data_IF_000552452537
#
_entry.id   IF_000552452537
#
_cell.length_a   1.000
_cell.length_b   1.000
_cell.length_c   1.000
_cell.angle_alpha   90.00
_cell.angle_beta   90.00
_cell.angle_gamma   90.00
#
_symmetry.space_group_name_H-M   'P 1'
#
loop_
_entity.id
_entity.type
_entity.pdbx_description
1 polymer ?
#
# COMPACT_ATOMS: atom_id res chain seq x y z
N UNK A 1 -4.24 -14.82 -11.03
CA UNK A 1 -4.98 -15.45 -11.68
C UNK A 1 -4.51 -14.77 -13.30
N UNK A 2 -4.44 -15.12 -14.24
CA UNK A 2 -3.62 -14.83 -15.37
C UNK A 2 -4.62 -13.81 -16.49
N UNK A 3 -4.10 -12.66 -16.85
CA UNK A 3 -4.97 -11.73 -17.40
C UNK A 3 -4.34 -11.53 -19.19
N UNK A 4 -5.10 -11.18 -19.46
CA UNK A 4 -4.99 -11.15 -21.05
C UNK A 4 -5.50 -9.59 -21.83
N UNK A 5 -4.58 -9.52 -22.55
CA UNK A 5 -5.22 -8.17 -23.07
C UNK A 5 -5.54 -8.16 -24.93
N UNK A 6 -6.74 -7.81 -25.30
CA UNK A 6 -7.44 -8.27 -26.31
C UNK A 6 -6.19 -6.85 -27.47
N UNK A 7 -5.78 -7.51 -28.35
CA UNK A 7 -4.71 -6.70 -29.48
C UNK A 7 -5.71 -5.61 -29.98
N UNK A 8 -6.79 -5.67 -30.41
CA UNK A 8 -7.70 -4.73 -31.15
C UNK A 8 -8.37 -3.49 -30.03
N UNK A 9 -9.03 -4.70 -28.86
CA UNK A 9 -9.50 -3.11 -28.48
C UNK A 9 -8.96 -2.73 -27.14
N UNK A 10 -8.01 -3.58 -26.79
CA UNK A 10 -7.30 -3.11 -25.18
C UNK A 10 -7.77 -3.79 -24.19
N UNK A 11 -8.60 -4.31 -23.95
CA UNK A 11 -9.61 -5.06 -23.03
C UNK A 11 -9.12 -6.22 -22.57
N UNK A 12 -8.74 -5.72 -21.10
CA UNK A 12 -8.63 -6.98 -20.25
C UNK A 12 -9.66 -8.02 -19.69
N UNK A 13 -9.26 -9.12 -20.13
CA UNK A 13 -9.78 -10.43 -19.31
C UNK A 13 -8.85 -11.46 -18.45
N UNK A 14 -10.02 -11.97 -17.96
CA UNK A 14 -9.82 -13.46 -17.06
C UNK A 14 -9.53 -14.56 -18.35
N UNK A 15 -8.64 -15.91 -17.90
CA UNK A 15 -9.25 -16.69 -18.63
C UNK A 15 -10.68 -16.99 -18.37
N UNK A 16 -11.19 -17.24 -17.72
CA UNK A 16 -12.87 -17.42 -17.28
C UNK A 16 -13.35 -16.80 -18.11
N UNK A 17 -12.81 -15.52 -18.12
CA UNK A 17 -14.08 -14.51 -19.12
C UNK A 17 -14.05 -14.63 -20.25
N UNK A 18 -13.11 -14.81 -20.81
CA UNK A 18 -12.70 -15.26 -22.07
C UNK A 18 -13.05 -16.19 -22.82
N UNK A 19 -13.55 -17.76 -22.07
CA UNK A 19 -13.85 -19.38 -22.35
C UNK A 19 -15.48 -18.69 -22.40
N UNK A 20 -16.04 -17.78 -21.68
CA UNK A 20 -17.03 -17.48 -21.64
C UNK A 20 -17.66 -16.78 -22.99
N UNK A 21 -16.71 -15.94 -23.37
CA UNK A 21 -17.22 -15.06 -24.48
C UNK A 21 -17.11 -16.07 -25.41
N UNK A 22 -16.42 -17.14 -25.57
CA UNK A 22 -15.70 -18.22 -26.92
C UNK A 22 -16.26 -19.44 -26.85
N UNK A 23 -18.02 -19.42 -26.46
CA UNK A 23 -18.25 -20.95 -25.75
C UNK A 23 -17.70 -22.01 -26.81
N UNK A 24 -17.64 -21.49 -28.26
CA UNK A 24 -17.30 -22.28 -29.77
C UNK A 24 -16.44 -23.13 -29.69
N UNK A 25 -15.32 -22.04 -29.04
CA UNK A 25 -14.33 -22.27 -29.14
C UNK A 25 -13.41 -23.35 -27.54
N UNK A 26 -13.22 -24.98 -28.48
CA UNK A 26 -12.49 -25.41 -27.46
C UNK A 26 -10.96 -25.36 -27.13
N UNK A 27 -10.47 -24.99 -26.11
CA UNK A 27 -9.22 -24.19 -25.23
C UNK A 27 -9.30 -25.53 -23.79
N UNK A 28 -7.71 -25.37 -24.40
CA UNK A 28 -6.76 -26.38 -23.31
C UNK A 28 -7.03 -26.00 -21.93
N UNK A 29 -6.39 -26.41 -20.77
CA UNK A 29 -6.31 -26.15 -19.48
C UNK A 29 -5.44 -25.05 -19.27
N UNK A 30 -4.09 -25.27 -19.78
CA UNK A 30 -2.82 -24.47 -20.15
C UNK A 30 -2.91 -24.06 -21.53
N UNK A 31 -2.75 -22.32 -21.34
CA UNK A 31 -2.90 -21.81 -22.94
C UNK A 31 -1.08 -21.38 -23.54
N UNK A 32 -1.11 -21.44 -24.70
CA UNK A 32 0.15 -21.04 -24.98
C UNK A 32 -0.35 -20.15 -26.25
N UNK A 33 0.81 -19.64 -27.11
CA UNK A 33 0.74 -18.89 -27.96
C UNK A 33 -0.27 -19.01 -29.18
N UNK A 34 -0.49 -20.13 -29.25
CA UNK A 34 -1.17 -20.54 -30.53
C UNK A 34 -3.18 -20.21 -29.95
N UNK A 35 -3.17 -20.52 -28.78
CA UNK A 35 -4.95 -19.73 -28.24
C UNK A 35 -4.55 -18.67 -27.78
N UNK A 36 -3.53 -17.61 -27.78
CA UNK A 36 -3.33 -16.28 -28.06
C UNK A 36 -3.97 -16.05 -29.19
N UNK A 37 -3.18 -16.59 -30.26
CA UNK A 37 -3.16 -15.76 -31.87
C UNK A 37 -4.87 -16.19 -31.76
N UNK A 38 -5.07 -17.23 -31.78
CA UNK A 38 -6.66 -17.95 -31.86
C UNK A 38 -7.44 -16.79 -31.21
N UNK A 39 -7.18 -16.33 -30.05
CA UNK A 39 -8.39 -15.33 -29.62
C UNK A 39 -7.77 -14.04 -29.56
N UNK A 40 -6.87 -13.54 -30.12
CA UNK A 40 -6.34 -12.03 -30.85
C UNK A 40 -5.99 -11.78 -29.33
N UNK A 41 -5.26 -11.86 -28.50
CA UNK A 41 -5.32 -11.77 -27.18
C UNK A 41 -3.38 -11.75 -26.62
N UNK A 42 -3.09 -10.53 -25.99
CA UNK A 42 -1.24 -10.89 -25.58
C UNK A 42 -2.13 -11.46 -23.82
N UNK A 43 -1.03 -11.93 -23.61
CA UNK A 43 -0.45 -12.61 -21.82
C UNK A 43 -0.07 -10.71 -21.22
N UNK A 44 -0.94 -10.99 -19.99
CA UNK A 44 -0.17 -9.42 -19.08
C UNK A 44 0.41 -10.36 -18.20
N UNK A 45 2.22 -10.17 -18.10
CA UNK A 45 3.34 -10.24 -17.40
C UNK A 45 2.82 -9.82 -16.02
N UNK A 46 2.64 -10.34 -14.48
CA UNK A 46 2.81 -9.63 -13.22
C UNK A 46 4.29 -8.65 -13.21
N UNK A 47 4.30 -7.64 -12.88
CA UNK A 47 5.20 -6.59 -12.44
C UNK A 47 5.16 -5.95 -10.94
N UNK A 48 6.02 -5.33 -10.39
CA UNK A 48 5.93 -4.91 -9.34
C UNK A 48 5.16 -3.38 -9.46
N UNK A 49 4.50 -3.10 -8.54
CA UNK A 49 4.25 -1.92 -8.18
C UNK A 49 5.04 -0.66 -7.47
N UNK A 50 5.16 0.68 -8.28
CA UNK A 50 6.27 1.55 -7.41
C UNK A 50 6.09 1.63 -5.84
N UNK A 51 7.20 1.53 -5.32
CA UNK A 51 7.10 1.41 -3.83
C UNK A 51 7.81 2.91 -3.42
N UNK A 52 8.24 3.59 -4.24
CA UNK A 52 9.00 5.01 -4.42
C UNK A 52 8.42 6.51 -4.73
N UNK A 53 8.27 7.16 -4.47
CA UNK A 53 7.46 8.76 -5.14
C UNK A 53 5.73 8.34 -4.61
N UNK A 54 5.22 8.10 -3.70
CA UNK A 54 4.50 7.88 -3.07
C UNK A 54 3.97 8.83 -1.90
N UNK A 55 3.20 9.73 -2.43
CA UNK A 55 2.57 10.77 -1.56
C UNK A 55 1.80 10.55 -0.06
N UNK A 56 1.81 11.12 1.06
CA UNK A 56 1.43 10.70 2.18
C UNK A 56 -0.63 10.40 1.60
N UNK A 57 -0.96 11.38 0.88
CA UNK A 57 -2.50 10.75 0.26
C UNK A 57 -2.93 10.52 -0.69
N UNK A 58 -1.65 9.51 -1.34
CA UNK A 58 -1.28 8.89 -2.55
C UNK A 58 -1.52 7.59 -2.21
N UNK A 59 -1.67 6.41 -3.35
CA UNK A 59 -2.25 5.09 -3.48
C UNK A 59 -1.67 4.56 -4.71
N UNK A 60 -1.00 3.52 -4.85
CA UNK A 60 -0.54 2.84 -6.39
C UNK A 60 -1.46 2.08 -6.44
N UNK A 61 -2.46 1.85 -7.94
CA UNK A 61 -3.57 1.40 -8.14
C UNK A 61 -3.24 0.73 -9.71
N UNK A 62 -3.83 0.09 -9.97
CA UNK A 62 -3.33 -0.75 -11.48
C UNK A 62 -4.21 -0.23 -12.52
N UNK A 63 -3.58 0.23 -13.36
CA UNK A 63 -4.22 0.75 -14.87
C UNK A 63 -3.72 -0.03 -15.71
N UNK A 64 -4.48 -1.03 -16.10
CA UNK A 64 -4.20 -1.33 -17.45
C UNK A 64 -2.94 -2.23 -17.53
N UNK A 65 -2.36 -2.24 -19.08
CA UNK A 65 -1.27 -2.92 -19.07
C UNK A 65 -0.38 -1.97 -19.91
N UNK A 66 1.03 -2.08 -20.04
CA UNK A 66 1.71 -1.33 -21.10
C UNK A 66 2.65 -2.56 -21.43
N UNK A 67 3.46 -1.80 -22.69
CA UNK A 67 4.73 -2.92 -22.75
C UNK A 67 5.64 -2.26 -22.41
N UNK A 68 6.54 -3.62 -22.10
CA UNK A 68 7.87 -3.39 -21.20
C UNK A 68 9.23 -3.10 -22.67
N UNK A 69 10.36 -2.73 -21.96
CA UNK A 69 11.82 -3.11 -23.01
C UNK A 69 11.81 -4.29 -23.97
N UNK A 70 11.25 -5.27 -23.51
CA UNK A 70 11.19 -6.62 -24.13
C UNK A 70 10.33 -6.90 -25.05
N UNK A 71 8.99 -6.33 -25.23
CA UNK A 71 7.59 -6.26 -25.46
C UNK A 71 6.66 -6.90 -25.40
N UNK A 72 6.87 -7.13 -23.90
CA UNK A 72 5.82 -8.15 -23.45
C UNK A 72 5.05 -6.87 -22.63
N UNK A 73 3.76 -7.25 -23.05
CA UNK A 73 2.58 -6.84 -21.76
C UNK A 73 2.79 -7.11 -20.53
N UNK A 74 2.86 -6.07 -19.81
CA UNK A 74 2.96 -6.10 -18.46
C UNK A 74 1.77 -5.57 -17.39
N UNK A 75 1.70 -5.68 -16.30
CA UNK A 75 0.55 -4.81 -15.80
C UNK A 75 1.45 -3.13 -15.49
N UNK A 76 0.11 -2.38 -15.54
CA UNK A 76 0.48 -1.05 -15.86
C UNK A 76 -0.03 -0.64 -14.15
N UNK A 77 0.62 0.50 -13.98
CA UNK A 77 0.37 1.09 -12.36
C UNK A 77 0.88 2.64 -12.61
N UNK A 78 -0.52 3.14 -11.46
CA UNK A 78 -0.42 4.66 -11.72
C UNK A 78 -0.50 4.88 -10.23
N UNK A 79 0.03 6.48 -9.64
CA UNK A 79 -0.15 6.46 -8.34
C UNK A 79 -1.12 7.71 -8.92
N UNK A 80 -2.32 7.91 -7.72
CA UNK A 80 -3.45 8.74 -7.89
C UNK A 80 -3.82 8.70 -6.29
N UNK A 81 -4.24 10.16 -5.82
CA UNK A 81 -4.93 10.72 -5.12
C UNK A 81 -5.85 9.95 -4.32
N UNK A 82 -5.77 9.69 -2.98
CA UNK A 82 -6.97 9.06 -2.17
C UNK A 82 -7.77 9.73 -2.10
N UNK A 83 -7.90 10.88 -1.86
CA UNK A 83 -8.86 12.19 -1.99
C UNK A 83 -9.39 12.73 -3.02
N UNK A 84 -10.87 13.02 -2.80
CA UNK A 84 -10.93 14.24 -4.24
C UNK A 84 -12.06 15.04 -3.66
N UNK A 85 -12.69 16.31 -3.70
CA UNK A 85 -13.46 17.05 -3.36
C UNK A 85 -15.12 15.84 -3.61
N UNK A 86 -16.09 15.66 -2.61
CA UNK A 86 -16.95 14.74 -2.99
C UNK A 86 -18.20 15.28 -2.45
N UNK A 87 -19.38 15.65 -2.62
CA UNK A 87 -20.73 16.14 -2.31
C UNK A 87 -21.02 15.31 -1.12
N UNK A 88 -20.99 14.21 -0.37
CA UNK A 88 -21.23 13.38 0.58
C UNK A 88 -20.08 13.30 1.85
N UNK A 89 -18.59 12.98 1.18
CA UNK A 89 -17.90 12.99 1.94
C UNK A 89 -17.07 14.55 2.13
N UNK A 90 -17.05 14.92 1.77
CA UNK A 90 -16.51 16.34 1.68
C UNK A 90 -15.64 17.08 0.94
N UNK A 91 -14.93 17.97 1.05
CA UNK A 91 -13.78 18.17 0.13
C UNK A 91 -12.49 17.44 0.54
N UNK A 92 -11.89 17.36 -0.39
CA UNK A 92 -10.43 17.06 -0.29
C UNK A 92 -9.55 16.93 0.87
N UNK A 93 -9.45 18.60 1.21
CA UNK A 93 -8.68 19.07 2.79
C UNK A 93 -9.81 18.53 4.14
N UNK A 94 -11.29 18.57 3.74
CA UNK A 94 -11.79 17.74 5.24
C UNK A 94 -11.06 16.29 5.01
N UNK A 95 -11.49 15.39 4.15
CA UNK A 95 -11.08 14.26 3.94
C UNK A 95 -9.63 12.98 4.47
N UNK A 96 -8.53 14.44 3.99
CA UNK A 96 -6.95 14.04 5.10
C UNK A 96 -7.16 14.79 5.97
N UNK A 97 -7.64 15.68 6.32
CA UNK A 97 -7.84 16.34 8.54
C UNK A 97 -8.82 14.31 8.73
N UNK A 98 -9.46 14.19 8.49
CA UNK A 98 -10.15 12.95 8.68
C UNK A 98 -8.70 11.88 9.17
N UNK A 99 -8.63 11.62 7.81
CA UNK A 99 -7.22 10.87 7.70
C UNK A 99 -6.33 10.81 8.63
N UNK A 100 -5.86 11.85 8.76
CA UNK A 100 -4.18 12.50 10.01
C UNK A 100 -5.50 12.46 11.32
N UNK A 101 -6.34 12.55 11.67
CA UNK A 101 -7.12 12.18 12.80
C UNK A 101 -6.91 11.18 13.11
N UNK A 102 -7.60 9.79 12.27
CA UNK A 102 -7.37 8.55 12.58
C UNK A 102 -6.13 8.06 12.89
N UNK A 103 -5.07 8.54 11.86
CA UNK A 103 -3.67 7.96 11.40
C UNK A 103 -3.19 8.27 13.53
N UNK A 104 -3.39 10.03 13.79
CA UNK A 104 -2.52 9.91 14.90
C UNK A 104 -3.44 9.69 16.07
N UNK A 105 -4.55 8.93 16.20
CA UNK A 105 -5.32 8.02 17.27
C UNK A 105 -4.54 6.31 17.52
N UNK A 106 -4.26 5.94 16.21
CA UNK A 106 -3.79 4.62 15.99
C UNK A 106 -2.01 5.44 16.35
N UNK A 107 -1.36 5.89 16.11
CA UNK A 107 0.06 6.12 16.65
C UNK A 107 -0.03 6.31 17.99
N UNK A 108 -1.07 7.59 18.78
CA UNK A 108 -1.17 7.21 20.05
C UNK A 108 -1.56 6.24 20.82
N UNK A 109 -2.12 5.18 20.25
CA UNK A 109 -2.20 3.93 21.11
C UNK A 109 -0.82 2.57 21.17
N UNK A 110 -0.31 3.05 19.72
CA UNK A 110 1.41 2.30 19.50
C UNK A 110 1.98 2.99 19.99
N UNK A 111 2.25 4.86 20.74
CA UNK A 111 2.99 4.96 21.92
C UNK A 111 2.48 4.89 23.17
N UNK A 112 1.08 4.47 23.51
CA UNK A 112 1.31 4.02 24.46
C UNK A 112 1.14 2.22 25.26
N UNK A 113 1.18 1.67 24.06
CA UNK A 113 1.28 0.69 24.24
C UNK A 113 3.18 0.02 24.22
N UNK A 114 4.31 1.35 23.98
CA UNK A 114 5.48 0.95 23.92
C UNK A 114 5.95 1.88 25.43
N UNK A 115 4.90 2.62 25.82
CA UNK A 115 5.28 3.63 27.25
C UNK A 115 5.27 2.55 28.56
N UNK A 116 3.86 1.75 28.11
CA UNK A 116 3.51 0.91 28.96
C UNK A 116 4.41 -0.67 29.35
N UNK A 117 4.91 -0.48 28.20
CA UNK A 117 6.58 -1.62 28.46
C UNK A 117 7.12 -1.77 29.17
N UNK A 118 7.36 -0.48 29.21
CA UNK A 118 8.75 0.53 30.07
C UNK A 118 8.13 1.13 31.59
N UNK A 119 6.72 1.07 31.67
CA UNK A 119 6.24 1.08 33.09
C UNK A 119 6.77 0.68 34.29
N UNK A 120 7.29 -0.42 34.40
CA UNK A 120 7.72 -1.04 35.29
C UNK A 120 9.56 -0.53 35.54
N UNK A 121 10.19 0.46 34.17
CA UNK A 121 11.25 0.83 34.77
C UNK A 121 11.17 2.05 36.17
N UNK A 122 10.26 2.61 36.77
CA UNK A 122 9.54 3.57 37.07
C UNK A 122 9.12 3.48 38.67
N UNK A 123 9.00 1.79 38.34
CA UNK A 123 8.90 1.59 39.86
C UNK A 123 9.76 1.63 41.11
N UNK A 124 9.14 2.63 42.07
CA UNK A 124 10.04 2.06 43.65
C UNK A 124 11.02 1.08 44.03
N UNK A 125 10.81 -0.22 43.62
CA UNK A 125 11.44 -0.76 44.05
C UNK A 125 12.50 -1.64 42.68
N UNK A 126 12.67 -0.82 41.52
CA UNK A 126 13.36 -0.97 40.73
C UNK A 126 14.78 -0.33 41.29
N UNK A 127 15.59 -1.13 39.96
CA UNK A 127 16.80 -0.25 39.84
C UNK A 127 16.39 1.28 39.21
N UNK A 128 17.56 2.35 39.58
CA UNK A 128 17.02 3.50 38.90
C UNK A 128 17.09 3.50 37.46
N UNK A 129 16.24 3.99 36.67
CA UNK A 129 16.24 4.25 35.45
C UNK A 129 17.50 4.80 34.98
N UNK A 130 18.06 4.31 33.65
CA UNK A 130 19.47 4.51 33.35
C UNK A 130 19.25 6.00 32.40
N UNK A 131 20.07 6.98 31.71
CA UNK A 131 20.06 8.05 31.12
C UNK A 131 19.20 7.81 29.39
N UNK A 132 19.31 6.65 29.74
CA UNK A 132 18.91 6.31 27.90
C UNK A 132 17.37 5.48 27.82
N UNK A 133 17.13 4.47 29.23
CA UNK A 133 15.80 4.39 29.36
C UNK A 133 14.83 6.15 29.84
N UNK A 134 14.95 6.78 30.37
CA UNK A 134 14.78 8.24 30.73
C UNK A 134 14.83 8.66 29.32
N UNK A 135 15.49 8.89 27.97
CA UNK A 135 15.58 9.55 27.35
C UNK A 135 14.54 9.13 25.98
N UNK A 136 14.59 7.70 26.40
CA UNK A 136 13.79 7.02 25.51
C UNK A 136 12.19 7.13 25.94
N UNK A 137 11.93 7.16 27.12
CA UNK A 137 10.13 7.21 27.29
C UNK A 137 9.91 8.77 27.64
N UNK A 138 11.27 10.17 27.14
CA UNK A 138 10.76 11.31 26.96
C UNK A 138 10.88 11.15 25.50
N UNK A 139 11.29 10.84 24.47
CA UNK A 139 11.28 10.69 23.12
C UNK A 139 9.79 9.99 22.79
N UNK A 140 9.62 9.00 23.53
CA UNK A 140 8.06 8.61 23.10
C UNK A 140 7.03 9.64 23.74
N UNK A 141 6.99 10.57 24.81
CA UNK A 141 6.11 11.59 24.97
C UNK A 141 6.05 12.48 24.08
N UNK A 142 7.15 12.80 23.57
CA UNK A 142 7.53 14.03 22.84
C UNK A 142 7.20 13.69 21.33
N UNK A 143 6.93 12.66 20.90
CA UNK A 143 6.45 11.79 19.45
C UNK A 143 5.40 12.59 18.81
N UNK A 144 4.45 13.15 19.32
CA UNK A 144 3.22 14.31 18.93
C UNK A 144 4.24 15.19 18.09
N UNK A 145 4.82 15.65 18.60
CA UNK A 145 5.64 16.99 18.16
C UNK A 145 6.75 16.94 17.01
N UNK A 146 6.77 15.63 16.68
CA UNK A 146 7.87 15.12 15.65
C UNK A 146 7.18 15.42 13.96
N UNK A 147 8.55 15.89 12.77
CA UNK A 147 8.22 16.41 12.02
C UNK A 147 7.22 15.63 10.88
N UNK A 148 7.01 14.30 11.34
CA UNK A 148 6.18 13.64 10.42
C UNK A 148 4.59 12.92 10.81
N UNK A 149 4.73 13.98 12.13
CA UNK A 149 3.34 13.74 13.15
C UNK A 149 2.41 14.26 12.05
N UNK A 150 1.30 13.12 12.11
CA UNK A 150 1.07 11.98 12.69
C UNK A 150 1.46 10.56 11.71
N UNK A 151 1.98 10.76 10.44
CA UNK A 151 2.23 9.73 9.82
C UNK A 151 3.83 9.34 9.64
N UNK A 152 4.17 8.82 10.87
CA UNK A 152 5.09 7.91 11.68
C UNK A 152 6.01 6.84 10.48
N UNK A 153 7.12 6.51 10.64
CA UNK A 153 7.48 5.70 9.96
C UNK A 153 8.56 4.63 11.15
N UNK A 154 8.93 3.32 10.62
CA UNK A 154 9.25 2.83 11.67
C UNK A 154 10.80 3.28 12.10
N UNK A 155 11.16 3.97 11.47
CA UNK A 155 12.88 5.08 11.53
C UNK A 155 11.88 5.66 12.79
N UNK A 156 11.04 6.71 12.59
CA UNK A 156 10.79 7.52 13.73
C UNK A 156 10.76 7.17 14.78
N UNK A 157 10.33 6.26 15.04
CA UNK A 157 10.34 5.54 16.40
C UNK A 157 11.60 5.75 17.08
N UNK A 158 11.59 6.17 18.45
CA UNK A 158 12.78 5.96 19.06
C UNK A 158 13.00 4.58 19.58
N UNK A 159 14.45 3.98 19.60
CA UNK A 159 15.11 2.63 19.47
C UNK A 159 14.54 2.38 20.99
N UNK A 160 14.01 1.37 21.61
CA UNK A 160 14.17 0.97 22.64
C UNK A 160 15.68 0.44 23.45
N UNK A 161 16.15 0.91 24.68
CA UNK A 161 17.35 0.38 24.96
C UNK A 161 17.45 -1.09 25.53
N UNK A 162 18.36 -1.72 25.57
CA UNK A 162 18.91 -2.82 26.04
C UNK A 162 18.40 -3.16 27.74
#
# INVERSE_FOLDING_TARGET
MAEYRNRTTGEIKNQGELRRDNPNISMPKVWNQNVYDALNVDLILPSSPPSEGIGIYQKVERNGAVQNSDGNWVEAWQIVDMFSDDAELGTKAEQEAAYDSVTAEQKKLERQRLLSETDWWALSDTATMTAEQTAYRQALRDITSHANWPHLEDADWPTKPS
#
